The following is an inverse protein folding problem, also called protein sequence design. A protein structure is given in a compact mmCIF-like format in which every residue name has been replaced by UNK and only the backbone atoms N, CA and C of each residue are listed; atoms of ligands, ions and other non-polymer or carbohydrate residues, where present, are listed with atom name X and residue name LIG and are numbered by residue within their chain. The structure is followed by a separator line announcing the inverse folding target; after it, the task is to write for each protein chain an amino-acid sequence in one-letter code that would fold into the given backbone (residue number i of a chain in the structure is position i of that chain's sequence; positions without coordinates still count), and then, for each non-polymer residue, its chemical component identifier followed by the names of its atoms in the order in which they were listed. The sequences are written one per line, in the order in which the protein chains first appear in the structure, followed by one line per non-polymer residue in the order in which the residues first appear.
data_IF_612183781648
#
_entry.id   IF_612183781648
#
_cell.length_a   1.000
_cell.length_b   1.000
_cell.length_c   1.000
_cell.angle_alpha   90.00
_cell.angle_beta   90.00
_cell.angle_gamma   90.00
#
_symmetry.space_group_name_H-M   'P 1'
#
loop_
_entity.id
_entity.type
_entity.pdbx_description
1 polymer ?
#
# COMPACT_ATOMS: atom_id res chain seq x y z
N UNK A 1 6.59 -4.31 -10.53
CA UNK A 1 6.85 -4.09 -8.83
C UNK A 1 5.92 -4.68 -7.97
N UNK A 2 6.03 -4.97 -7.02
CA UNK A 2 5.24 -4.90 -5.47
C UNK A 2 5.43 -4.23 -4.23
N UNK A 3 4.68 -3.07 -4.00
CA UNK A 3 4.91 -2.21 -3.12
C UNK A 3 4.16 -2.28 -1.80
N UNK A 4 4.65 -2.58 -0.49
CA UNK A 4 4.21 -3.48 0.41
C UNK A 4 4.21 -1.32 1.76
N UNK A 5 2.72 -0.89 2.59
CA UNK A 5 2.95 0.00 3.75
C UNK A 5 3.23 -0.79 4.68
N UNK A 6 4.13 -0.08 5.73
CA UNK A 6 4.27 -0.79 7.11
C UNK A 6 4.59 -1.97 7.12
N UNK A 7 5.90 -1.80 6.05
CA UNK A 7 7.05 -3.40 5.94
C UNK A 7 7.25 -3.78 7.39
N UNK A 8 7.18 -2.78 8.36
CA UNK A 8 7.70 -3.21 9.53
C UNK A 8 6.93 -3.66 10.88
N UNK A 9 5.89 -3.74 10.63
CA UNK A 9 4.76 -4.07 11.54
C UNK A 9 4.67 -5.38 11.40
N UNK A 10 4.21 -6.11 12.50
CA UNK A 10 3.71 -7.48 12.62
C UNK A 10 3.44 -7.89 11.22
N UNK A 11 2.39 -7.71 10.87
CA UNK A 11 1.44 -8.40 9.41
C UNK A 11 2.00 -8.10 8.55
N UNK A 12 3.24 -6.86 8.09
CA UNK A 12 3.63 -6.86 7.24
C UNK A 12 5.44 -7.71 7.12
N UNK A 13 5.95 -8.39 7.72
CA UNK A 13 6.64 -9.02 8.13
C UNK A 13 6.21 -10.08 7.55
N UNK A 14 5.05 -11.02 8.33
CA UNK A 14 4.87 -12.18 7.78
C UNK A 14 4.29 -11.42 6.35
N UNK A 15 3.95 -11.22 5.63
CA UNK A 15 3.65 -10.48 4.61
C UNK A 15 4.83 -10.69 3.12
N UNK A 16 5.72 -10.21 4.11
CA UNK A 16 6.80 -9.63 3.04
C UNK A 16 7.84 -11.36 3.03
N UNK A 17 7.49 -11.82 4.43
CA UNK A 17 8.31 -13.46 4.59
C UNK A 17 7.48 -14.63 3.43
N UNK A 18 6.19 -14.40 3.14
CA UNK A 18 5.36 -14.98 2.40
C UNK A 18 6.00 -14.66 0.82
N UNK A 19 5.78 -13.27 0.58
CA UNK A 19 6.10 -12.35 -0.88
C UNK A 19 7.69 -13.03 -1.09
N UNK A 20 8.83 -13.14 0.12
CA UNK A 20 9.69 -13.72 -0.30
C UNK A 20 10.09 -15.07 -1.59
N UNK A 21 9.30 -15.92 -0.89
CA UNK A 21 9.09 -17.54 -1.31
C UNK A 21 8.54 -17.36 -2.58
N UNK A 22 8.09 -16.38 -2.95
CA UNK A 22 7.25 -16.63 -4.12
C UNK A 22 7.74 -15.24 -5.39
N UNK A 23 8.34 -14.33 -5.24
CA UNK A 23 8.98 -12.80 -5.60
C UNK A 23 10.42 -12.97 -5.51
N UNK A 24 10.97 -12.38 -6.48
CA UNK A 24 12.35 -11.81 -6.21
C UNK A 24 12.49 -10.81 -5.28
N UNK A 25 13.50 -10.59 -4.37
CA UNK A 25 13.41 -9.70 -2.86
C UNK A 25 13.79 -8.20 -3.87
N UNK A 26 14.20 -8.04 -5.18
CA UNK A 26 14.65 -6.49 -6.13
C UNK A 26 13.24 -6.44 -6.36
N UNK A 27 12.02 -7.04 -6.79
CA UNK A 27 11.18 -6.44 -6.98
C UNK A 27 9.78 -6.44 -5.88
N UNK A 28 10.32 -6.25 -4.55
CA UNK A 28 9.60 -6.22 -3.82
C UNK A 28 10.17 -4.83 -2.81
N UNK A 29 9.11 -3.55 -2.74
CA UNK A 29 9.42 -2.36 -2.04
C UNK A 29 9.25 -2.10 -1.14
N UNK A 30 9.46 -2.38 0.26
CA UNK A 30 8.98 -1.95 1.38
C UNK A 30 8.89 -0.63 2.16
N UNK A 31 7.96 0.51 2.09
CA UNK A 31 7.79 1.23 2.17
C UNK A 31 7.45 1.91 3.98
N UNK A 32 8.77 1.86 4.47
CA UNK A 32 8.94 2.24 5.97
C UNK A 32 8.95 4.10 6.53
N UNK A 33 8.58 4.22 7.81
CA UNK A 33 8.77 5.39 8.16
C UNK A 33 10.45 5.89 8.48
N UNK A 34 10.85 4.79 9.36
CA UNK A 34 12.04 4.64 9.61
C UNK A 34 13.09 3.77 8.96
N UNK A 35 13.77 3.89 8.30
CA UNK A 35 14.51 2.52 7.52
C UNK A 35 15.81 1.87 8.25
N UNK A 36 15.98 2.40 9.40
CA UNK A 36 16.96 1.86 10.65
C UNK A 36 16.55 0.34 10.90
N UNK A 37 15.10 0.95 10.95
CA UNK A 37 14.16 -0.52 11.34
C UNK A 37 13.76 -1.90 10.50
N UNK A 38 14.39 -1.23 9.78
CA UNK A 38 14.36 -2.12 7.81
C UNK A 38 15.60 -2.84 7.51
N UNK A 39 16.68 -2.26 8.02
CA UNK A 39 18.00 -2.85 7.82
C UNK A 39 17.85 -4.43 7.24
N UNK A 40 17.31 -5.29 8.54
CA UNK A 40 17.27 -6.83 7.74
C UNK A 40 16.23 -6.92 6.54
N UNK A 41 15.35 -6.37 5.86
CA UNK A 41 14.79 -6.42 5.11
C UNK A 41 15.77 -6.15 3.76
N UNK A 42 16.35 -4.84 3.68
CA UNK A 42 17.85 -4.27 2.75
C UNK A 42 18.58 -5.38 2.86
N UNK A 43 19.12 -6.31 3.59
CA UNK A 43 19.87 -7.13 3.81
C UNK A 43 19.56 -8.34 3.42
N UNK A 44 18.28 -8.34 3.25
CA UNK A 44 17.27 -9.70 2.21
C UNK A 44 17.44 -9.35 0.89
N UNK A 45 17.58 -8.35 0.42
CA UNK A 45 17.82 -7.77 -1.12
C UNK A 45 16.36 -7.13 -1.35
N UNK A 46 14.97 -6.76 -0.58
CA UNK A 46 14.06 -5.87 -0.50
C UNK A 46 14.58 -4.36 -0.73
N UNK A 47 14.00 -3.83 -1.63
CA UNK A 47 14.16 -2.13 -1.91
C UNK A 47 13.40 -1.71 -1.10
N UNK A 48 14.15 -1.26 0.35
CA UNK A 48 13.82 -0.70 1.43
C UNK A 48 13.19 1.14 0.65
N UNK A 49 12.19 1.88 0.97
CA UNK A 49 12.09 3.47 0.57
C UNK A 49 11.23 4.00 1.85
N UNK A 50 11.65 4.90 2.22
CA UNK A 50 11.33 5.71 3.05
C UNK A 50 10.20 6.69 2.65
N UNK A 51 9.37 6.65 3.66
CA UNK A 51 7.58 7.21 3.17
C UNK A 51 6.50 7.67 4.57
N UNK A 52 6.19 8.87 4.97
CA UNK A 52 5.34 8.93 5.94
C UNK A 52 4.13 8.85 5.43
N UNK A 53 2.71 8.41 5.99
CA UNK A 53 1.70 8.32 5.98
C UNK A 53 0.97 9.56 5.61
N UNK A 54 1.04 10.69 6.17
CA UNK A 54 1.17 12.27 6.16
C UNK A 54 1.81 13.25 5.02
N UNK A 55 2.82 12.19 4.22
CA UNK A 55 3.54 13.31 3.28
C UNK A 55 3.23 12.52 1.62
N UNK A 56 2.18 13.31 1.72
CA UNK A 56 2.08 12.61 0.25
C UNK A 56 3.27 12.52 -1.61
N UNK A 57 3.52 13.85 -1.43
CA UNK A 57 4.83 13.46 -1.96
C UNK A 57 6.01 12.73 -2.03
N UNK A 58 6.26 12.30 -0.86
CA UNK A 58 7.53 11.18 -0.30
C UNK A 58 6.45 9.58 -0.49
N UNK A 59 5.25 9.90 -0.61
CA UNK A 59 4.90 8.28 -0.97
C UNK A 59 4.92 8.37 -2.23
N UNK A 60 4.61 9.54 -3.12
CA UNK A 60 5.02 9.46 -4.50
C UNK A 60 6.02 9.07 -5.07
N UNK A 61 6.86 9.72 -4.43
CA UNK A 61 8.64 8.92 -5.02
C UNK A 61 8.53 7.93 -4.35
N UNK A 62 8.09 7.59 -3.49
CA UNK A 62 8.12 5.74 -3.03
C UNK A 62 7.39 5.09 -3.85
N UNK A 63 6.34 5.48 -4.40
CA UNK A 63 5.75 4.79 -5.79
C UNK A 63 5.77 4.22 -6.71
N UNK A 64 7.09 4.81 -7.30
CA UNK A 64 7.46 5.51 -8.66
C UNK A 64 8.43 3.97 -8.80
N UNK A 65 7.57 3.44 -10.26
CA UNK A 65 7.88 2.30 -10.80
C UNK A 65 7.43 1.08 -9.91
N UNK A 66 5.98 1.14 -9.43
CA UNK A 66 5.27 0.61 -8.86
C UNK A 66 4.25 0.07 -9.41
N UNK A 67 3.81 -1.71 -9.92
CA UNK A 67 2.69 -1.78 -10.66
C UNK A 67 1.55 -1.92 -9.25
N UNK A 68 1.76 -2.71 -8.39
CA UNK A 68 1.09 -3.06 -7.18
C UNK A 68 1.56 -3.04 -6.16
N UNK A 69 0.10 -2.23 -5.04
CA UNK A 69 0.42 -1.52 -3.83
C UNK A 69 -0.44 -2.49 -2.72
N UNK A 70 0.16 -3.10 -1.62
CA UNK A 70 -0.32 -3.41 -0.38
C UNK A 70 -0.56 -1.99 0.67
N UNK A 71 -1.60 -1.52 0.73
CA UNK A 71 -2.02 -0.52 1.84
C UNK A 71 -2.29 -1.40 2.85
N UNK A 72 -1.37 -1.29 3.90
CA UNK A 72 -1.74 -2.03 5.52
C UNK A 72 -1.76 -0.66 6.11
N UNK A 73 -3.10 -0.74 6.63
CA UNK A 73 -3.80 0.21 7.47
C UNK A 73 -2.48 0.98 8.52
N UNK A 74 -2.74 1.88 8.51
CA UNK A 74 -1.91 2.22 9.94
C UNK A 74 -2.63 2.44 11.37
N UNK A 75 -1.82 1.95 12.45
CA UNK A 75 -2.28 2.11 13.55
C UNK A 75 -3.01 2.99 14.65
N UNK A 76 -3.27 4.50 13.59
CA UNK A 76 -3.19 5.71 14.00
C UNK A 76 -4.67 5.97 14.32
N UNK A 77 -5.16 5.81 15.05
CA UNK A 77 -6.59 6.55 15.77
C UNK A 77 -6.79 7.78 15.36
N UNK A 78 -7.89 8.15 14.53
CA UNK A 78 -8.48 9.62 13.97
C UNK A 78 -7.63 9.99 13.06
N UNK A 79 -6.41 9.35 12.22
CA UNK A 79 -5.90 9.67 11.30
C UNK A 79 -5.45 9.48 9.82
N UNK A 80 -6.36 7.63 10.22
CA UNK A 80 -6.74 6.56 9.23
C UNK A 80 -7.31 7.18 7.54
N UNK A 81 -8.27 8.26 7.70
CA UNK A 81 -9.30 8.31 6.85
C UNK A 81 -7.90 9.41 5.67
N UNK A 82 -7.39 10.48 6.57
CA UNK A 82 -6.55 11.05 5.78
C UNK A 82 -5.31 10.63 5.42
N UNK A 83 -4.56 9.54 6.25
CA UNK A 83 -3.41 8.93 5.31
C UNK A 83 -3.99 7.99 4.43
N UNK A 84 -4.68 7.95 4.49
CA UNK A 84 -4.92 6.75 3.56
C UNK A 84 -5.62 7.60 2.03
N UNK A 85 -6.16 8.44 2.31
CA UNK A 85 -6.46 9.12 1.26
C UNK A 85 -4.76 9.58 0.35
N UNK A 86 -4.06 10.30 1.17
CA UNK A 86 -2.92 10.10 0.42
C UNK A 86 -2.04 9.48 0.04
N UNK A 87 -1.84 8.31 0.77
CA UNK A 87 -1.50 7.16 -0.36
C UNK A 87 -2.03 6.90 -1.76
N UNK A 88 -3.37 7.02 -1.60
CA UNK A 88 -4.41 6.59 -2.91
C UNK A 88 -4.04 7.50 -3.63
N UNK A 89 -3.74 8.63 -3.20
CA UNK A 89 -3.24 10.22 -4.31
C UNK A 89 -1.81 9.90 -4.81
N UNK A 90 -1.08 9.10 -3.88
CA UNK A 90 0.26 8.91 -4.20
C UNK A 90 0.12 7.96 -5.31
N UNK A 91 -0.13 6.97 -4.98
CA UNK A 91 -0.16 5.55 -6.31
C UNK A 91 -1.14 6.14 -6.97
N UNK A 92 -2.36 6.94 -7.16
CA UNK A 92 -2.33 7.62 -8.65
C UNK A 92 -1.93 8.25 -9.29
N UNK A 93 -0.58 8.87 -8.69
CA UNK A 93 0.15 10.03 -9.51
C UNK A 93 1.24 8.78 -9.59
N UNK A 94 1.69 8.04 -9.04
CA UNK A 94 2.56 7.26 -9.38
C UNK A 94 2.30 6.13 -10.53
N UNK A 95 1.18 5.90 -11.12
CA UNK A 95 0.53 5.11 -12.10
C UNK A 95 0.41 3.89 -11.50
N UNK A 96 0.08 3.82 -10.06
CA UNK A 96 -0.30 2.33 -9.65
C UNK A 96 -1.23 1.73 -10.57
N UNK A 97 -1.23 0.20 -10.60
CA UNK A 97 -2.38 -0.38 -11.44
C UNK A 97 -3.09 -0.69 -10.34
N UNK A 98 -3.15 -1.60 -9.35
CA UNK A 98 -3.67 -2.56 -8.48
C UNK A 98 -3.06 -2.23 -6.86
N UNK A 99 -4.53 -1.97 -6.31
CA UNK A 99 -4.19 -1.29 -4.80
C UNK A 99 -4.81 -2.77 -3.55
N UNK A 100 -4.35 -3.48 -2.88
CA UNK A 100 -4.44 -4.26 -2.42
C UNK A 100 -4.85 -3.14 -0.67
N UNK A 101 -6.15 -4.14 0.42
CA UNK A 101 -6.46 -2.74 1.08
C UNK A 101 -6.88 -3.92 2.27
N UNK A 102 -5.75 -3.87 3.40
CA UNK A 102 -6.19 -4.64 4.79
C UNK A 102 -7.46 -3.77 5.26
N UNK A 103 -8.86 -4.19 5.38
CA UNK A 103 -9.83 -3.22 5.84
C UNK A 103 -10.24 -4.91 7.34
N UNK A 104 -10.78 -4.62 7.86
CA UNK A 104 -11.13 -5.28 8.67
C UNK A 104 -12.49 -5.77 8.29
N UNK A 105 -12.93 -7.43 8.89
CA UNK A 105 -13.57 -8.24 8.72
C UNK A 105 -14.99 -7.55 8.68
N UNK A 106 -16.18 -7.68 8.19
CA UNK A 106 -17.18 -6.91 8.24
C UNK A 106 -17.36 -5.17 7.76
N UNK A 107 -16.37 -4.84 7.38
CA UNK A 107 -16.57 -3.27 6.53
C UNK A 107 -17.67 -3.05 5.26
N UNK A 108 -18.88 -3.71 5.48
CA UNK A 108 -19.81 -2.89 4.49
C UNK A 108 -20.56 -1.31 4.28
N UNK A 109 -20.00 -1.37 3.47
CA UNK A 109 -20.40 0.09 3.47
C UNK A 109 -19.28 1.27 3.89
N UNK A 110 -18.59 1.83 2.43
CA UNK A 110 -18.23 3.37 2.87
C UNK A 110 -18.73 3.71 1.38
N UNK A 111 -19.79 5.04 1.90
CA UNK A 111 -20.66 5.85 0.59
C UNK A 111 -19.05 7.13 0.29
N UNK A 112 -18.76 6.40 -0.32
CA UNK A 112 -17.96 8.11 -1.35
C UNK A 112 -18.83 8.80 -1.56
N UNK A 113 -19.39 9.93 -1.40
CA UNK A 113 -20.04 11.08 -1.45
C UNK A 113 -19.55 11.40 -2.80
N UNK A 114 -20.52 11.84 -4.02
CA UNK A 114 -20.76 12.17 -4.92
C UNK A 114 -19.14 12.85 -5.92
N UNK A 115 -19.45 11.99 -7.71
CA UNK A 115 -18.94 12.63 -8.39
C UNK A 115 -18.02 11.76 -8.86
N UNK A 116 -18.55 11.00 -9.90
CA UNK A 116 -17.65 10.42 -11.53
C UNK A 116 -16.79 9.18 -11.19
N UNK A 117 -16.64 8.15 -12.38
CA UNK A 117 -16.50 7.24 -12.22
C UNK A 117 -15.82 6.06 -11.33
N UNK A 118 -16.65 4.91 -11.84
CA UNK A 118 -16.87 3.73 -10.61
C UNK A 118 -15.54 3.23 -10.50
N UNK A 119 -15.15 3.11 -9.14
CA UNK A 119 -14.24 2.31 -8.38
C UNK A 119 -15.11 1.04 -8.19
N UNK A 120 -14.57 -0.19 -8.58
CA UNK A 120 -15.45 -1.57 -8.70
C UNK A 120 -15.00 -2.54 -7.83
N UNK A 121 -15.71 -2.59 -6.79
CA UNK A 121 -15.75 -3.37 -5.47
C UNK A 121 -15.50 -4.89 -5.71
N UNK A 122 -14.87 -5.57 -5.61
CA UNK A 122 -15.06 -6.96 -5.62
C UNK A 122 -14.54 -7.75 -4.28
N UNK A 123 -15.66 -7.75 -3.66
CA UNK A 123 -15.37 -8.43 -2.14
C UNK A 123 -14.90 -9.84 -1.69
N UNK A 124 -14.62 -10.34 -1.81
CA UNK A 124 -14.45 -12.34 -1.71
C UNK A 124 -13.59 -12.30 -0.53
N UNK A 125 -14.21 -12.70 0.49
CA UNK A 125 -13.45 -13.22 1.87
C UNK A 125 -12.77 -12.18 2.50
N UNK A 126 -13.24 -10.94 2.82
CA UNK A 126 -13.02 -9.70 3.24
C UNK A 126 -12.16 -9.02 3.25
N UNK A 127 -11.44 -9.08 1.93
CA UNK A 127 -10.58 -8.32 1.57
C UNK A 127 -11.19 -7.74 0.17
N UNK A 128 -10.80 -6.07 0.21
CA UNK A 128 -11.03 -4.83 -0.18
C UNK A 128 -9.81 -5.26 -1.09
N UNK A 129 -9.99 -4.71 -2.72
CA UNK A 129 -9.52 -4.54 -3.60
C UNK A 129 -9.61 -3.57 -4.40
N UNK A 130 -8.83 -2.55 -5.22
CA UNK A 130 -8.61 -1.69 -5.54
C UNK A 130 -8.31 -2.02 -7.42
N UNK A 131 -8.65 -1.78 -8.23
CA UNK A 131 -8.34 -2.26 -9.57
C UNK A 131 -8.48 -0.67 -9.75
N UNK A 132 -7.43 -0.07 -10.21
CA UNK A 132 -7.09 1.51 -10.93
C UNK A 132 -6.52 1.14 -12.37
N UNK A 133 -7.80 2.14 -13.14
CA UNK A 133 -7.75 1.74 -14.59
C UNK A 133 -7.31 3.35 -14.91
N UNK A 134 -6.14 3.22 -15.94
CA UNK A 134 -6.08 4.33 -16.80
C UNK A 134 -7.12 5.04 -17.48
N UNK A 135 -6.97 6.63 -17.18
CA UNK A 135 -8.32 6.88 -18.42
C UNK A 135 -7.57 7.03 -19.63
N UNK A 136 -8.43 6.70 -20.06
CA UNK A 136 -8.41 6.59 -21.89
C UNK A 136 -8.27 8.06 -22.56
#
# INVERSE_FOLDING_TARGET
MIALTGATGQLGHYVLQDLLNTVPASQIVAIVRNPAKAQALSQQGVVVRQADYSDEAALTAALQGVDKLLLISSSEVGQRAVQHRNVINAAKAAGVKFIAYTSLPACRHFAAGSGRRAYRNRADAGRLWYRLRPAA
#
